data_IF_431480785271
#
_entry.id   IF_431480785271
#
_cell.length_a   1.000
_cell.length_b   1.000
_cell.length_c   1.000
_cell.angle_alpha   90.00
_cell.angle_beta   90.00
_cell.angle_gamma   90.00
#
_symmetry.space_group_name_H-M   'P 1'
#
loop_
_entity.id
_entity.type
_entity.pdbx_description
1 polymer ?
#
# COMPACT_ATOMS: atom_id res chain seq x y z
N UNK A 1 21.35 -11.30 2.51
CA UNK A 1 19.80 -11.42 2.15
C UNK A 1 19.20 -10.20 2.68
N UNK A 2 18.80 -9.25 2.20
CA UNK A 2 18.17 -8.16 3.35
C UNK A 2 17.08 -8.31 3.35
N UNK A 3 16.01 -7.87 4.28
CA UNK A 3 15.09 -8.13 5.16
C UNK A 3 13.92 -7.84 4.52
N UNK A 4 12.87 -8.26 3.76
CA UNK A 4 11.88 -8.02 3.16
C UNK A 4 11.02 -6.87 3.93
N UNK A 5 10.89 -5.51 3.04
CA UNK A 5 10.31 -5.09 3.75
C UNK A 5 8.65 -4.96 4.81
N UNK A 6 8.04 -6.23 3.62
CA UNK A 6 6.64 -6.23 4.29
C UNK A 6 7.19 -8.20 3.66
N UNK A 7 6.93 -8.86 4.71
CA UNK A 7 6.58 -10.46 4.37
C UNK A 7 5.25 -10.92 3.41
N UNK A 8 6.08 -11.78 2.38
CA UNK A 8 5.23 -12.55 1.36
C UNK A 8 4.05 -12.46 1.90
N UNK A 9 2.76 -12.65 1.36
CA UNK A 9 1.50 -12.72 1.36
C UNK A 9 0.95 -12.09 2.35
N UNK A 10 0.93 -11.27 2.75
CA UNK A 10 0.29 -10.00 3.38
C UNK A 10 0.29 -8.74 3.19
N UNK A 11 -0.86 -8.34 4.15
CA UNK A 11 -1.53 -6.93 3.24
C UNK A 11 -1.05 -6.29 4.64
N UNK A 12 -0.44 -4.88 4.84
CA UNK A 12 0.13 -3.81 5.82
C UNK A 12 -0.74 -2.59 5.73
N UNK A 13 -1.36 -1.89 6.66
CA UNK A 13 -1.67 -0.58 6.73
C UNK A 13 -0.77 0.06 7.47
N UNK A 14 0.66 1.00 7.18
CA UNK A 14 1.20 2.11 8.44
C UNK A 14 0.18 3.12 8.75
N UNK A 15 0.20 3.83 9.82
CA UNK A 15 -0.54 5.03 9.70
C UNK A 15 0.31 5.90 10.93
N UNK A 16 -0.08 6.76 10.19
CA UNK A 16 0.95 8.35 11.05
C UNK A 16 -0.27 9.37 11.65
N UNK A 17 0.26 9.69 12.65
CA UNK A 17 -1.43 10.65 13.65
C UNK A 17 -1.84 10.07 14.53
N UNK A 18 -1.69 8.30 14.58
CA UNK A 18 -2.48 7.55 15.59
C UNK A 18 -1.46 6.97 16.31
N UNK A 19 -1.67 6.52 17.49
CA UNK A 19 -0.98 5.20 18.41
C UNK A 19 -1.69 4.01 17.96
N UNK A 20 -0.91 3.11 18.27
CA UNK A 20 -0.94 1.97 18.16
C UNK A 20 -2.35 1.08 18.35
N UNK A 21 -2.90 1.17 20.17
CA UNK A 21 -3.62 0.58 20.32
C UNK A 21 -4.85 0.93 19.81
N UNK A 22 -5.21 2.49 18.92
CA UNK A 22 -6.21 3.08 18.32
C UNK A 22 -6.23 2.02 16.95
N UNK A 23 -5.11 2.32 16.16
CA UNK A 23 -4.74 1.66 15.51
C UNK A 23 -5.62 0.15 15.03
N UNK A 24 -5.45 -0.42 16.23
CA UNK A 24 -5.14 -1.91 16.37
C UNK A 24 -6.71 -1.94 17.06
N UNK A 25 -7.62 -1.33 17.43
CA UNK A 25 -9.10 -1.20 18.00
C UNK A 25 -9.99 -1.20 16.69
N UNK A 26 -9.44 0.02 15.78
CA UNK A 26 -10.87 0.17 15.00
C UNK A 26 -10.58 -0.69 13.66
N UNK A 27 -9.38 -1.54 13.32
CA UNK A 27 -9.49 -2.65 12.26
C UNK A 27 -10.16 -3.74 13.42
N UNK A 28 -9.38 -4.11 14.71
CA UNK A 28 -10.62 -5.41 15.36
C UNK A 28 -12.48 -4.87 15.62
N UNK A 29 -12.96 -3.64 15.55
CA UNK A 29 -14.24 -3.50 15.45
C UNK A 29 -14.44 -3.76 14.31
N UNK A 30 -13.81 -3.80 12.99
CA UNK A 30 -14.49 -3.87 12.07
C UNK A 30 -14.17 -5.58 11.32
N UNK A 31 -14.33 -6.35 12.33
CA UNK A 31 -13.64 -8.01 12.24
C UNK A 31 -12.25 -8.57 11.37
N UNK A 32 -11.14 -7.06 11.02
CA UNK A 32 -9.97 -7.27 10.88
C UNK A 32 -8.80 -7.37 11.60
N UNK A 33 -9.06 -8.39 13.02
CA UNK A 33 -7.89 -8.38 14.09
C UNK A 33 -6.73 -8.42 13.14
N UNK A 34 -5.54 -7.65 13.67
CA UNK A 34 -4.08 -7.63 13.40
C UNK A 34 -3.79 -8.92 13.76
N UNK A 35 -2.96 -9.36 12.42
CA UNK A 35 -1.78 -10.80 12.80
C UNK A 35 -0.62 -10.63 13.37
N UNK A 36 -0.15 -9.29 12.92
CA UNK A 36 1.14 -8.50 13.84
C UNK A 36 0.78 -7.22 14.08
N UNK A 37 1.48 -6.36 14.87
CA UNK A 37 1.98 -5.01 14.99
C UNK A 37 2.96 -4.35 15.68
N UNK A 38 2.83 -3.25 15.35
CA UNK A 38 4.30 -2.47 15.89
C UNK A 38 4.03 -0.56 15.63
N UNK A 39 5.33 -0.20 16.18
CA UNK A 39 5.29 0.91 16.36
C UNK A 39 6.82 1.60 15.89
N UNK A 40 7.36 2.44 14.96
CA UNK A 40 8.75 2.61 14.94
C UNK A 40 8.61 3.95 13.70
N UNK A 41 9.42 4.91 13.86
CA UNK A 41 9.84 6.11 12.81
C UNK A 41 8.68 7.00 12.83
N UNK A 42 7.77 7.12 14.01
CA UNK A 42 6.69 8.37 13.98
C UNK A 42 5.48 6.92 13.25
N UNK A 43 5.46 5.70 12.71
CA UNK A 43 4.71 5.28 11.92
C UNK A 43 4.12 3.54 13.21
N UNK A 44 2.65 4.02 13.47
CA UNK A 44 2.14 2.44 14.00
C UNK A 44 1.68 1.55 12.79
N UNK A 45 1.76 0.36 12.54
CA UNK A 45 1.40 -0.69 12.00
C UNK A 45 0.57 -1.82 12.79
N UNK A 46 -0.13 -2.29 11.08
CA UNK A 46 -1.14 -3.63 11.39
C UNK A 46 -0.65 -4.38 10.04
N UNK A 47 -1.00 -5.63 10.37
CA UNK A 47 -0.48 -6.48 9.22
C UNK A 47 -2.08 -7.35 9.37
N UNK A 48 -2.35 -7.75 7.80
CA UNK A 48 -3.17 -8.94 7.83
C UNK A 48 -3.10 -9.97 7.08
N UNK A 49 -3.67 -11.26 7.29
CA UNK A 49 -3.61 -12.45 6.22
C UNK A 49 -4.24 -12.59 5.17
N UNK A 50 -4.15 -12.30 3.70
CA UNK A 50 -4.93 -12.66 2.94
C UNK A 50 -6.10 -14.14 2.94
N UNK A 51 -5.73 -15.12 3.82
CA UNK A 51 -6.44 -16.26 4.16
C UNK A 51 -7.60 -15.75 4.88
N UNK A 52 -7.54 -14.78 5.98
CA UNK A 52 -8.65 -14.07 6.65
C UNK A 52 -9.55 -13.00 5.91
N UNK A 53 -9.26 -12.45 5.50
CA UNK A 53 -10.27 -11.14 5.22
C UNK A 53 -9.34 -10.80 3.84
N UNK A 54 -10.26 -10.15 2.72
CA UNK A 54 -10.34 -9.62 1.42
C UNK A 54 -9.37 -8.65 1.25
N UNK A 55 -8.11 -8.31 0.39
CA UNK A 55 -7.30 -7.26 0.61
C UNK A 55 -8.02 -5.81 0.01
N UNK A 56 -9.43 -5.60 -0.49
CA UNK A 56 -9.92 -4.34 -1.00
C UNK A 56 -10.87 -3.93 0.88
N UNK A 57 -11.22 -5.28 1.29
CA UNK A 57 -11.48 -4.46 2.83
C UNK A 57 -10.52 -3.60 3.57
N UNK A 58 -9.34 -4.29 3.94
CA UNK A 58 -8.40 -3.47 4.54
C UNK A 58 -7.90 -2.29 4.04
N UNK A 59 -7.73 -2.02 2.54
CA UNK A 59 -7.40 -1.30 1.18
C UNK A 59 -8.60 -0.31 1.78
N UNK A 60 -9.71 -0.30 1.99
CA UNK A 60 -10.85 0.62 2.13
C UNK A 60 -10.23 1.32 3.41
N UNK A 61 -10.77 0.05 4.63
CA UNK A 61 -10.34 0.66 6.11
C UNK A 61 -9.04 1.55 6.04
N UNK A 62 -8.12 1.67 5.34
CA UNK A 62 -6.92 1.74 5.58
C UNK A 62 -6.80 3.25 5.03
N UNK A 63 -8.14 3.53 3.69
CA UNK A 63 -8.26 4.78 3.20
C UNK A 63 -9.35 5.10 4.01
N UNK A 64 -10.50 4.75 5.06
CA UNK A 64 -11.43 5.03 6.03
C UNK A 64 -10.67 5.80 6.91
N UNK A 65 -9.71 5.71 7.52
CA UNK A 65 -8.98 6.19 8.72
C UNK A 65 -8.85 7.45 8.61
N UNK A 66 -8.22 7.87 7.31
CA UNK A 66 -7.84 9.24 7.26
C UNK A 66 -9.04 10.39 7.03
N UNK A 67 -10.23 9.56 6.53
CA UNK A 67 -11.47 10.84 6.21
C UNK A 67 -12.33 11.54 7.25
N UNK A 68 -13.53 11.90 7.35
CA UNK A 68 -13.39 13.07 8.06
C UNK A 68 -14.89 12.09 9.22
N UNK A 69 -15.01 11.37 8.58
CA UNK A 69 -15.99 10.30 9.46
C UNK A 69 -15.17 10.55 10.87
N UNK A 70 -13.81 10.20 11.17
CA UNK A 70 -12.72 9.87 12.15
C UNK A 70 -12.37 11.71 12.74
N UNK A 71 -12.75 12.35 12.07
CA UNK A 71 -12.41 13.81 12.55
C UNK A 71 -12.83 13.80 14.03
N UNK A 72 -13.89 13.83 14.26
CA UNK A 72 -14.33 13.73 15.97
C UNK A 72 -13.49 12.51 17.07
N UNK A 73 -12.99 12.27 16.49
CA UNK A 73 -11.90 11.00 17.47
C UNK A 73 -10.63 11.20 17.05
N UNK A 74 -10.20 12.32 16.01
CA UNK A 74 -8.58 11.65 15.62
C UNK A 74 -8.34 13.59 15.69
N UNK A 75 -9.02 14.64 15.40
CA UNK A 75 -9.29 15.94 15.11
C UNK A 75 -9.25 16.50 14.14
N UNK A 76 -9.71 17.55 13.40
CA UNK A 76 -10.17 18.71 12.79
C UNK A 76 -8.78 19.89 12.38
N UNK A 77 -8.08 20.00 11.40
CA UNK A 77 -8.58 18.48 9.91
C UNK A 77 -7.68 17.15 10.64
N UNK A 78 -8.43 16.22 10.33
CA UNK A 78 -7.99 14.95 10.66
C UNK A 78 -6.62 14.68 10.10
N UNK A 79 -5.06 14.49 11.21
CA UNK A 79 -4.25 14.00 11.20
C UNK A 79 -3.30 13.21 10.76
N UNK A 80 -4.39 12.30 10.53
CA UNK A 80 -4.06 10.82 9.81
C UNK A 80 -3.82 10.25 8.50
N UNK A 81 -2.37 10.18 8.05
CA UNK A 81 -1.83 9.93 6.72
C UNK A 81 -1.72 7.95 6.86
N UNK A 82 -2.33 7.49 5.81
CA UNK A 82 -1.81 6.24 6.16
C UNK A 82 -1.31 5.40 4.49
N UNK A 83 -0.41 4.88 4.82
CA UNK A 83 0.51 3.83 3.47
C UNK A 83 0.23 2.18 3.66
N UNK A 84 -0.75 2.15 2.31
CA UNK A 84 -0.87 0.71 2.60
C UNK A 84 -0.15 0.07 1.06
N UNK A 85 0.68 -1.44 2.18
CA UNK A 85 0.88 -2.14 0.89
C UNK A 85 0.44 -3.49 1.01
N UNK A 86 0.12 -4.46 -0.28
CA UNK A 86 0.37 -5.87 -0.55
C UNK A 86 1.23 -6.44 -0.72
N UNK A 87 1.88 -7.53 -0.76
CA UNK A 87 3.02 -7.95 -0.76
C UNK A 87 2.35 -9.88 -1.36
N UNK A 88 1.17 -9.52 -1.93
CA UNK A 88 0.12 -10.67 -2.57
C UNK A 88 0.34 -10.94 -4.15
N UNK A 89 0.12 -12.19 -4.39
CA UNK A 89 0.65 -12.27 -6.04
C UNK A 89 -0.69 -11.10 -6.62
N UNK A 90 -0.26 -11.22 -8.25
CA UNK A 90 -1.23 -10.45 -9.05
C UNK A 90 -2.47 -10.79 -8.71
N UNK A 91 -3.47 -10.02 -9.18
CA UNK A 91 -4.60 -10.47 -9.71
C UNK A 91 -4.71 -11.46 -10.84
N UNK A 92 -4.54 -13.05 -10.48
CA UNK A 92 -5.28 -13.79 -11.72
C UNK A 92 -6.75 -13.55 -12.03
N UNK A 93 -7.49 -12.79 -11.95
CA UNK A 93 -8.41 -12.09 -12.56
C UNK A 93 -8.98 -11.74 -13.77
N UNK A 94 -10.08 -12.44 -14.58
CA UNK A 94 -9.97 -12.00 -16.20
C UNK A 94 -10.36 -10.59 -16.16
N UNK A 95 -10.92 -9.90 -15.10
CA UNK A 95 -11.28 -8.30 -15.11
C UNK A 95 -9.78 -7.46 -14.65
N UNK A 96 -9.11 -8.50 -13.70
CA UNK A 96 -7.66 -7.52 -13.66
C UNK A 96 -6.64 -7.05 -14.67
N UNK A 97 -7.21 -7.63 -16.17
CA UNK A 97 -6.58 -6.99 -17.24
C UNK A 97 -7.39 -6.21 -18.09
N UNK A 98 -8.24 -5.53 -18.24
CA UNK A 98 -9.13 -4.51 -18.65
C UNK A 98 -8.84 -3.16 -18.04
N UNK A 99 -8.41 -2.30 -18.71
CA UNK A 99 -8.43 -0.93 -18.35
C UNK A 99 -9.98 -0.64 -18.27
N UNK A 100 -9.68 -0.17 -17.07
CA UNK A 100 -11.27 0.85 -15.98
C UNK A 100 -12.03 -0.45 -15.12
N UNK A 101 -11.51 -1.27 -14.81
CA UNK A 101 -12.36 -2.40 -13.56
C UNK A 101 -11.26 -1.88 -12.54
N UNK A 102 -12.46 -1.90 -11.35
CA UNK A 102 -11.55 -1.74 -10.20
C UNK A 102 -11.18 -3.21 -9.77
N UNK A 103 -9.78 -3.52 -9.26
CA UNK A 103 -9.27 -5.45 -9.12
C UNK A 103 -10.66 -5.57 -8.14
N UNK A 104 -10.47 -6.60 -8.17
CA UNK A 104 -11.86 -7.41 -8.10
C UNK A 104 -11.82 -7.21 -6.21
N UNK A 105 -12.77 -7.28 -5.08
CA UNK A 105 -12.70 -7.11 -4.07
C UNK A 105 -11.13 -8.04 -2.88
N UNK A 106 -11.43 -8.73 -3.57
CA UNK A 106 -9.69 -10.02 -2.72
C UNK A 106 -8.68 -9.42 -3.30
N UNK A 107 -8.49 -8.63 -4.22
CA UNK A 107 -7.02 -8.17 -5.09
C UNK A 107 -7.10 -6.36 -4.91
N UNK A 108 -6.05 -5.72 -4.07
CA UNK A 108 -6.65 -4.58 -3.81
C UNK A 108 -5.21 -3.50 -4.90
N UNK A 109 -5.20 -2.51 -5.43
CA UNK A 109 -3.82 -2.06 -5.53
C UNK A 109 -3.24 -2.39 -4.56
N UNK A 110 -1.39 -2.70 -4.83
CA UNK A 110 -0.25 -2.99 -3.98
C UNK A 110 0.18 -2.11 -3.19
N UNK A 111 0.07 -1.07 -3.96
CA UNK A 111 0.43 0.53 -3.18
C UNK A 111 -0.40 1.66 -3.60
N UNK A 112 -0.82 2.16 -1.67
CA UNK A 112 -2.27 3.02 -1.65
C UNK A 112 -1.55 4.21 -0.68
N UNK A 113 -1.50 5.21 -1.07
CA UNK A 113 -1.33 6.67 -0.09
C UNK A 113 -2.16 7.29 -0.02
N UNK A 114 -3.42 7.57 1.54
CA UNK A 114 -4.48 8.26 1.78
C UNK A 114 -3.86 9.59 2.62
N UNK A 115 -4.35 10.20 2.51
CA UNK A 115 -5.10 11.25 3.30
C UNK A 115 -5.41 12.13 3.69
N UNK A 116 -6.09 12.73 4.40
CA UNK A 116 -7.46 13.59 4.42
C UNK A 116 -8.89 13.03 3.46
N UNK A 117 -8.98 11.58 3.61
CA UNK A 117 -9.97 11.38 3.15
C UNK A 117 -9.87 10.99 1.61
N UNK A 118 -8.79 11.19 1.13
CA UNK A 118 -8.21 10.72 0.03
C UNK A 118 -7.06 9.75 -0.88
N UNK A 119 -7.50 8.56 -1.49
CA UNK A 119 -6.32 8.32 -1.88
C UNK A 119 -5.65 8.66 -2.60
N UNK A 120 -4.52 9.83 -2.39
CA UNK A 120 -4.15 10.96 -3.52
C UNK A 120 -2.92 10.00 -4.47
N UNK A 121 -2.41 8.51 -4.14
CA UNK A 121 -1.50 8.13 -5.55
C UNK A 121 -1.53 6.68 -4.92
N UNK A 122 -1.98 6.35 -5.63
CA UNK A 122 -2.32 4.30 -6.10
C UNK A 122 -1.59 3.46 -7.43
N UNK A 123 -1.08 2.55 -7.01
CA UNK A 123 -0.98 1.62 -8.14
C UNK A 123 -0.22 0.42 -7.63
N UNK A 124 -0.03 -1.01 -8.47
CA UNK A 124 1.10 -1.63 -8.39
C UNK A 124 2.21 -2.30 -8.59
N UNK A 125 2.84 -2.89 -8.10
CA UNK A 125 4.23 -3.22 -7.91
C UNK A 125 4.74 -4.25 -9.01
N UNK A 126 5.84 -3.76 -10.00
CA UNK A 126 6.24 -4.79 -10.66
C UNK A 126 5.93 -5.24 -11.33
N UNK A 127 6.68 -6.67 -12.26
CA UNK A 127 5.68 -6.86 -13.68
C UNK A 127 4.28 -7.23 -13.85
N UNK A 128 3.38 -6.35 -12.68
CA UNK A 128 2.11 -6.46 -12.79
C UNK A 128 1.46 -5.61 -13.32
N UNK A 129 0.73 -6.10 -14.46
CA UNK A 129 0.13 -5.36 -15.23
C UNK A 129 -0.49 -3.82 -14.68
N UNK A 130 -0.65 -2.90 -15.05
CA UNK A 130 -1.86 -1.30 -14.54
C UNK A 130 -2.26 -1.43 -15.79
N UNK A 131 -3.82 -1.46 -15.38
CA UNK A 131 -4.38 -0.36 -16.04
C UNK A 131 -4.89 0.70 -15.15
N UNK A 132 -4.87 0.79 -14.20
CA UNK A 132 -5.18 2.27 -13.66
C UNK A 132 -3.81 3.01 -12.69
N UNK A 133 -3.04 3.63 -13.04
CA UNK A 133 -1.98 4.71 -11.69
C UNK A 133 -2.79 5.70 -11.33
N UNK A 134 -2.30 5.92 -10.23
CA UNK A 134 -3.29 7.69 -9.98
C UNK A 134 -1.93 7.82 -9.03
N UNK A 135 -1.97 9.69 -8.74
CA UNK A 135 -1.12 10.43 -8.26
C UNK A 135 0.02 10.61 -9.21
N UNK A 136 0.92 11.74 -8.21
CA UNK A 136 2.15 12.15 -8.82
C UNK A 136 3.59 11.98 -8.13
N UNK A 137 3.24 11.49 -6.53
CA UNK A 137 3.67 11.69 -4.99
C UNK A 137 5.19 11.13 -5.30
N UNK A 138 5.54 9.51 -6.42
CA UNK A 138 6.91 9.12 -6.57
C UNK A 138 7.18 9.21 -8.12
N UNK A 139 6.94 10.26 -8.81
CA UNK A 139 6.64 10.03 -10.28
C UNK A 139 8.57 10.72 -10.76
N UNK A 140 8.78 11.35 -9.19
CA UNK A 140 10.41 11.63 -9.52
C UNK A 140 10.92 10.89 -9.43
N UNK A 141 10.77 9.57 -8.35
CA UNK A 141 11.82 9.01 -8.00
C UNK A 141 11.52 7.67 -8.58
N UNK A 142 10.38 7.42 -9.18
CA UNK A 142 10.18 6.34 -10.38
C UNK A 142 10.73 6.83 -11.47
N UNK A 143 10.47 8.18 -11.77
CA UNK A 143 10.90 8.41 -13.50
C UNK A 143 12.89 7.98 -13.36
N UNK A 144 13.58 8.46 -12.34
CA UNK A 144 14.96 8.42 -11.64
C UNK A 144 15.31 6.90 -11.60
N UNK A 145 14.62 5.98 -10.80
CA UNK A 145 15.00 4.46 -11.27
C UNK A 145 14.75 3.97 -12.53
N UNK A 146 13.82 4.59 -13.56
CA UNK A 146 13.57 3.95 -15.04
C UNK A 146 12.64 3.31 -14.73
N UNK A 147 11.55 3.42 -14.02
CA UNK A 147 10.23 2.21 -13.83
C UNK A 147 9.65 2.54 -14.40
N UNK A 148 9.07 4.48 -14.56
CA UNK A 148 7.96 4.63 -15.78
C UNK A 148 8.78 5.66 -16.58
N UNK A 149 8.02 6.01 -17.65
CA UNK A 149 8.55 7.21 -18.90
C UNK A 149 8.36 6.61 -20.24
N UNK A 150 8.41 7.30 -21.16
CA UNK A 150 8.30 7.46 -21.97
C UNK A 150 9.06 6.35 -22.90
N UNK A 151 10.19 5.99 -21.97
CA UNK A 151 10.94 5.08 -22.37
C UNK A 151 11.75 4.27 -21.07
N UNK A 152 11.89 3.15 -20.93
CA UNK A 152 12.26 2.47 -20.32
C UNK A 152 13.59 1.47 -20.24
N UNK A 153 14.23 2.01 -21.05
CA UNK A 153 15.12 1.55 -21.18
C UNK A 153 15.90 0.19 -20.37
N UNK A 154 16.11 0.73 -19.21
CA UNK A 154 16.60 -0.64 -17.88
C UNK A 154 15.66 -1.51 -18.35
N UNK A 155 14.68 -2.04 -18.64
CA UNK A 155 13.90 -2.80 -18.50
C UNK A 155 14.28 -3.69 -19.72
N UNK A 156 14.49 -3.06 -21.22
CA UNK A 156 15.75 -3.51 -22.46
C UNK A 156 16.49 -4.57 -21.99
N UNK A 157 17.45 -3.74 -21.02
CA UNK A 157 18.94 -3.94 -20.92
C UNK A 157 18.61 -4.78 -19.44
N UNK A 158 18.19 -5.11 -18.87
CA UNK A 158 17.98 -5.56 -17.38
C UNK A 158 16.44 -6.14 -17.66
N UNK A 159 16.50 -7.53 -18.27
CA UNK A 159 15.07 -8.56 -18.32
C UNK A 159 14.92 -8.68 -16.61
N UNK A 160 13.81 -8.31 -16.40
CA UNK A 160 13.50 -8.62 -14.85
C UNK A 160 13.93 -7.88 -13.87
N UNK A 161 14.30 -6.87 -14.21
CA UNK A 161 15.23 -5.77 -13.34
C UNK A 161 14.11 -5.64 -11.93
N UNK A 162 12.97 -5.27 -12.03
CA UNK A 162 12.03 -4.99 -11.30
C UNK A 162 10.59 -5.74 -11.14
N UNK A 163 10.61 -7.13 -11.85
CA UNK A 163 9.39 -8.20 -11.72
C UNK A 163 9.11 -8.35 -10.54
N UNK A 164 9.48 -8.48 -9.66
CA UNK A 164 9.19 -9.00 -8.46
C UNK A 164 8.19 -7.39 -7.51
N UNK A 165 9.37 -6.16 -7.94
CA UNK A 165 8.40 -5.11 -7.40
C UNK A 165 9.60 -4.67 -6.01
N UNK A 166 10.56 -5.09 -6.14
CA UNK A 166 11.29 -4.97 -4.37
C UNK A 166 11.80 -3.38 -5.15
N UNK A 167 12.67 -3.10 -6.08
CA UNK A 167 12.87 -1.87 -6.10
C UNK A 167 11.88 -0.73 -6.11
N UNK A 168 10.52 -0.38 -6.43
CA UNK A 168 9.71 0.35 -6.13
C UNK A 168 9.50 0.19 -4.99
N UNK A 169 8.97 -0.28 -4.49
CA UNK A 169 8.99 -0.90 -2.52
C UNK A 169 9.94 -0.40 -1.99
N UNK A 170 10.77 -0.45 -2.55
CA UNK A 170 12.23 0.58 -1.79
C UNK A 170 12.12 1.92 -1.69
N UNK A 171 11.74 2.40 -3.04
CA UNK A 171 11.20 3.54 -3.45
C UNK A 171 10.09 4.39 -2.44
N UNK A 172 9.49 3.16 -2.02
CA UNK A 172 8.15 3.85 -1.61
C UNK A 172 8.87 3.60 0.12
N UNK A 173 9.62 2.91 0.51
CA UNK A 173 9.65 2.81 1.71
C UNK A 173 10.46 4.30 2.59
N UNK A 174 11.70 4.23 1.09
CA UNK A 174 12.55 5.16 1.66
C UNK A 174 11.86 6.92 1.29
N UNK A 175 10.75 6.74 0.51
CA UNK A 175 9.83 8.33 0.43
C UNK A 175 9.43 8.32 1.73
N UNK A 176 8.83 7.86 2.48
CA UNK A 176 7.63 7.85 3.53
C UNK A 176 8.39 7.54 4.60
N UNK A 177 10.14 7.20 4.54
CA UNK A 177 10.74 6.48 6.18
C UNK A 177 9.58 5.23 6.60
N UNK A 178 8.75 4.54 5.90
CA UNK A 178 8.41 3.01 6.45
C UNK A 178 9.20 1.93 6.99
N UNK A 179 9.13 1.49 8.66
CA UNK A 179 10.03 0.21 8.56
C UNK A 179 9.70 -1.10 8.42
N UNK A 180 10.58 -1.76 8.19
CA UNK A 180 10.38 -3.25 7.74
C UNK A 180 9.29 -3.70 8.74
N UNK A 181 8.61 -4.85 8.09
CA UNK A 181 7.49 -5.66 9.05
C UNK A 181 7.95 -7.11 8.54
N UNK A 182 8.72 -6.94 8.09
CA UNK A 182 9.26 -8.97 7.55
C UNK A 182 10.10 -8.95 8.40
#
# INVERSE_FOLDING_TARGET
MSTPLIPPDTFVTYARGLDLPTLSAVYADVGLPARTEGAADGWVWVTHDPATGTGGIVADQAGFLTGFRYEDRFGSPNPVETVFLASTPACACPHGQDYMVPHCEAHPFHFIHSRRGFSTTYFNVGGRRESRRHGDLLVRELLAAGIVGRETPRYEEEPGFNADGAVTLRIIADHFGLPATG
#
